data_IF_830558172787
#
_entry.id   IF_830558172787
#
_cell.length_a   1.000
_cell.length_b   1.000
_cell.length_c   1.000
_cell.angle_alpha   90.00
_cell.angle_beta   90.00
_cell.angle_gamma   90.00
#
_symmetry.space_group_name_H-M   'P 1'
#
loop_
_entity.id
_entity.type
_entity.pdbx_description
1 polymer ?
#
# COMPACT_ATOMS: atom_id res chain seq x y z
N UNK A 1 0.32 -2.87 -5.59
CA UNK A 1 0.87 -1.64 -6.34
C UNK A 1 -0.12 -1.31 -7.39
N UNK A 2 -0.65 -0.41 -7.22
CA UNK A 2 -2.20 0.23 -8.36
C UNK A 2 -1.36 0.61 -9.71
N UNK A 3 -2.12 0.19 -10.97
CA UNK A 3 -1.53 0.88 -11.97
C UNK A 3 -1.76 2.27 -11.70
N UNK A 4 -0.78 3.25 -12.48
CA UNK A 4 -1.39 4.95 -12.36
C UNK A 4 -2.25 5.45 -13.24
N UNK A 5 -2.51 4.80 -14.38
CA UNK A 5 -3.78 5.54 -15.20
C UNK A 5 -5.29 4.91 -14.78
N UNK A 6 -5.31 3.79 -13.95
CA UNK A 6 -6.81 3.02 -13.84
C UNK A 6 -6.74 3.01 -12.39
N UNK A 7 -5.75 3.43 -11.97
CA UNK A 7 -5.92 2.74 -10.21
C UNK A 7 -6.43 1.29 -9.87
N UNK A 8 -6.23 0.73 -11.42
CA UNK A 8 -6.81 -1.16 -10.95
C UNK A 8 -5.49 -1.69 -10.73
N UNK A 9 -5.51 -3.14 -9.97
CA UNK A 9 -4.32 -3.89 -9.69
C UNK A 9 -4.27 -4.53 -11.38
N UNK A 10 -2.97 -5.05 -11.43
CA UNK A 10 -2.46 -5.93 -12.78
C UNK A 10 -3.74 -6.86 -13.27
N UNK A 11 -4.12 -7.42 -13.69
CA UNK A 11 -5.14 -8.66 -13.58
C UNK A 11 -4.34 -9.85 -12.79
N UNK A 12 -3.35 -10.04 -13.11
CA UNK A 12 -2.62 -11.08 -12.29
C UNK A 12 -2.81 -11.33 -10.93
N UNK A 13 -2.98 -10.16 -10.39
CA UNK A 13 -2.94 -9.80 -8.77
C UNK A 13 -4.70 -10.14 -8.23
N UNK A 14 -5.64 -9.19 -9.20
CA UNK A 14 -7.21 -9.25 -9.26
C UNK A 14 -7.66 -10.46 -8.88
N UNK A 15 -7.26 -11.36 -10.08
CA UNK A 15 -7.62 -12.60 -10.31
C UNK A 15 -7.23 -13.70 -9.02
N UNK A 16 -5.79 -13.51 -8.33
CA UNK A 16 -5.76 -14.46 -7.41
C UNK A 16 -6.27 -13.50 -5.64
N UNK A 17 -6.42 -12.78 -5.98
CA UNK A 17 -7.20 -11.65 -4.23
C UNK A 17 -8.50 -11.92 -4.72
N UNK A 18 -9.07 -12.11 -5.91
CA UNK A 18 -10.43 -12.26 -5.49
C UNK A 18 -10.88 -13.29 -4.96
N UNK A 19 -9.76 -14.59 -5.32
CA UNK A 19 -10.53 -16.12 -4.88
C UNK A 19 -9.95 -16.44 -3.43
N UNK A 20 -9.40 -15.52 -2.53
CA UNK A 20 -9.01 -15.36 -1.21
C UNK A 20 -10.83 -15.35 -0.56
N UNK A 21 -10.64 -16.04 0.46
CA UNK A 21 -12.17 -15.80 1.20
C UNK A 21 -12.58 -14.68 1.81
N UNK A 22 -13.60 -14.44 1.88
CA UNK A 22 -14.27 -13.12 2.34
C UNK A 22 -13.67 -12.92 3.60
N UNK A 23 -13.46 -11.94 4.63
CA UNK A 23 -13.08 -11.68 5.62
C UNK A 23 -14.01 -10.33 6.77
N UNK A 24 -14.62 -11.36 7.74
CA UNK A 24 -15.49 -10.16 8.35
C UNK A 24 -14.26 -9.73 9.51
N UNK A 25 -14.34 -8.67 10.08
CA UNK A 25 -13.80 -7.79 11.68
C UNK A 25 -14.54 -6.91 11.77
N UNK A 26 -15.17 -6.95 12.91
CA UNK A 26 -16.04 -6.32 14.04
C UNK A 26 -16.18 -4.88 14.12
N UNK A 27 -14.56 -4.63 13.94
CA UNK A 27 -14.54 -2.81 13.55
C UNK A 27 -13.34 -2.41 12.59
N UNK A 28 -14.17 -2.24 11.03
CA UNK A 28 -13.40 -2.21 10.07
C UNK A 28 -13.52 -0.07 9.94
N UNK A 29 -12.47 -0.07 9.59
CA UNK A 29 -12.34 1.76 9.68
C UNK A 29 -12.24 2.10 8.22
N UNK A 30 -13.06 3.74 7.83
CA UNK A 30 -12.91 4.16 6.53
C UNK A 30 -11.63 4.62 6.83
N UNK A 31 -10.91 4.80 5.12
CA UNK A 31 -9.70 5.57 4.72
C UNK A 31 -9.86 6.52 4.44
N UNK A 32 -8.75 7.79 5.41
CA UNK A 32 -8.94 8.86 5.04
C UNK A 32 -9.01 9.12 3.41
N UNK A 33 -9.08 10.76 2.99
CA UNK A 33 -9.61 11.42 1.79
C UNK A 33 -8.52 10.93 1.05
N UNK A 34 -7.16 10.38 1.08
CA UNK A 34 -6.02 10.69 0.25
C UNK A 34 -5.89 8.84 0.58
N UNK A 35 -6.67 8.02 0.90
CA UNK A 35 -6.34 6.72 1.26
C UNK A 35 -6.76 6.18 -0.33
N UNK A 36 -7.26 6.83 -1.30
CA UNK A 36 -7.57 6.44 -2.72
C UNK A 36 -6.45 5.77 -3.75
N UNK A 37 -5.44 5.55 -2.83
CA UNK A 37 -4.25 5.20 -3.40
C UNK A 37 -3.88 3.68 -2.90
N UNK A 38 -4.66 2.86 -1.95
CA UNK A 38 -4.97 1.61 -1.67
C UNK A 38 -6.24 0.95 -2.48
N UNK A 39 -5.86 -0.74 -2.95
CA UNK A 39 -6.82 -1.51 -3.48
C UNK A 39 -8.54 -1.83 -3.15
N UNK A 40 -8.79 -2.02 -3.83
CA UNK A 40 -10.58 -2.75 -3.28
C UNK A 40 -10.37 -3.88 -1.78
N UNK A 41 -8.77 -4.45 -1.81
CA UNK A 41 -8.56 -5.42 -1.23
C UNK A 41 -8.16 -4.73 0.30
N UNK A 42 -7.76 -3.62 0.10
CA UNK A 42 -7.17 -2.87 1.13
C UNK A 42 -8.11 -3.31 2.58
N UNK A 43 -7.30 -4.15 3.36
CA UNK A 43 -8.10 -4.24 4.98
C UNK A 43 -7.29 -3.23 5.61
N UNK A 44 -8.22 -2.27 6.53
CA UNK A 44 -8.34 -1.58 7.56
C UNK A 44 -9.10 -0.88 8.25
N UNK A 45 -8.63 -2.14 9.54
CA UNK A 45 -9.33 -2.30 10.73
C UNK A 45 -8.95 -2.67 11.87
N UNK A 46 -9.41 -2.58 13.34
CA UNK A 46 -9.19 -2.90 14.41
C UNK A 46 -9.77 -3.88 15.10
N UNK A 47 -8.70 -4.65 15.39
CA UNK A 47 -9.00 -6.07 15.88
C UNK A 47 -9.34 -6.11 16.97
N UNK A 48 -10.41 -6.46 17.12
CA UNK A 48 -11.70 -6.77 18.39
C UNK A 48 -11.15 -7.85 19.32
N UNK A 49 -10.23 -8.99 18.87
CA UNK A 49 -10.02 -10.13 19.30
C UNK A 49 -8.44 -10.70 18.94
N UNK A 50 -8.38 -11.59 19.57
CA UNK A 50 -7.14 -12.31 19.01
C UNK A 50 -7.40 -13.24 17.87
N UNK A 51 -8.61 -13.58 17.38
CA UNK A 51 -9.04 -14.50 16.87
C UNK A 51 -8.71 -13.40 15.25
N UNK A 52 -9.34 -12.27 15.34
CA UNK A 52 -9.43 -11.11 14.41
C UNK A 52 -8.10 -10.70 13.94
N UNK A 53 -6.81 -11.18 14.99
CA UNK A 53 -5.58 -10.37 14.48
C UNK A 53 -4.76 -11.60 14.05
N UNK A 54 -5.26 -13.35 14.13
CA UNK A 54 -4.72 -14.30 13.39
C UNK A 54 -5.08 -13.84 11.97
N UNK A 55 -6.58 -13.54 11.94
CA UNK A 55 -7.26 -13.71 10.36
C UNK A 55 -6.43 -12.46 9.90
N UNK A 56 -6.35 -11.67 10.54
CA UNK A 56 -5.28 -10.11 9.45
C UNK A 56 -4.42 -10.76 9.20
N UNK A 57 -3.29 -11.38 10.54
CA UNK A 57 -1.62 -11.73 10.08
C UNK A 57 -1.73 -12.94 8.83
N UNK A 58 -2.83 -14.09 8.67
CA UNK A 58 -2.84 -14.63 7.92
C UNK A 58 -2.82 -14.43 6.50
N UNK A 59 -4.18 -12.67 6.75
CA UNK A 59 -4.23 -12.19 5.30
C UNK A 59 -3.09 -11.56 4.40
N UNK A 60 -2.20 -10.80 5.56
CA UNK A 60 -0.98 -10.58 4.77
C UNK A 60 -0.32 -11.29 4.39
N UNK A 61 -0.26 -12.86 5.03
CA UNK A 61 0.90 -13.79 4.79
C UNK A 61 0.40 -14.12 3.16
N UNK A 62 -0.96 -14.26 3.12
CA UNK A 62 -1.61 -14.49 1.94
C UNK A 62 -1.52 -13.06 0.84
N UNK A 63 -1.25 -12.20 1.03
CA UNK A 63 -1.03 -11.03 0.27
C UNK A 63 0.36 -10.82 -0.10
N UNK A 64 1.29 -11.02 0.69
CA UNK A 64 3.20 -11.26 0.43
C UNK A 64 2.99 -12.43 -0.28
N UNK A 65 2.45 -13.82 -0.12
CA UNK A 65 3.04 -15.13 -0.95
C UNK A 65 2.37 -14.60 -2.40
N UNK A 66 1.41 -13.81 -2.73
CA UNK A 66 0.82 -13.81 -3.81
C UNK A 66 1.74 -12.55 -4.88
N UNK A 67 2.04 -11.87 -3.81
CA UNK A 67 2.95 -10.65 -4.17
C UNK A 67 4.43 -11.48 -4.91
N UNK A 68 4.85 -12.42 -4.15
CA UNK A 68 5.99 -12.81 -4.40
C UNK A 68 6.18 -13.99 -5.70
N UNK A 69 4.93 -14.69 -5.17
CA UNK A 69 4.48 -15.55 -6.59
C UNK A 69 4.44 -14.75 -7.99
N UNK A 70 4.00 -13.60 -8.21
CA UNK A 70 3.48 -12.77 -9.44
C UNK A 70 5.25 -12.47 -9.34
N UNK A 71 6.00 -11.43 -8.66
CA UNK A 71 7.15 -11.20 -8.44
C UNK A 71 8.39 -11.99 -9.56
N UNK A 72 8.14 -13.43 -8.93
CA UNK A 72 9.35 -14.74 -9.46
C UNK A 72 9.14 -14.67 -10.54
N UNK A 73 7.94 -14.69 -11.35
CA UNK A 73 7.29 -14.51 -12.74
C UNK A 73 7.09 -13.51 -13.83
N UNK A 74 7.18 -12.08 -13.27
CA UNK A 74 7.39 -11.13 -13.70
C UNK A 74 8.76 -10.75 -15.00
N UNK A 75 8.36 -10.53 -15.80
CA UNK A 75 9.31 -9.92 -16.94
C UNK A 75 9.41 -8.53 -16.84
N UNK A 76 10.90 -7.96 -17.47
CA UNK A 76 10.96 -6.60 -17.04
C UNK A 76 10.45 -6.07 -18.42
N UNK A 77 9.46 -5.02 -18.03
CA UNK A 77 8.74 -4.13 -18.68
C UNK A 77 9.73 -3.06 -19.69
N UNK A 78 9.71 -3.46 -21.02
CA UNK A 78 10.66 -3.14 -22.58
C UNK A 78 10.02 -1.59 -22.76
N UNK A 79 8.95 -1.13 -22.60
CA UNK A 79 8.43 -0.06 -23.08
C UNK A 79 8.37 0.99 -21.86
N UNK A 80 9.12 1.91 -23.09
CA UNK A 80 9.39 3.37 -22.06
C UNK A 80 8.08 3.67 -21.28
N UNK A 81 6.67 3.54 -22.62
CA UNK A 81 5.72 4.29 -21.64
C UNK A 81 5.10 3.50 -20.55
N UNK A 82 5.32 2.35 -20.36
CA UNK A 82 4.74 1.45 -19.15
C UNK A 82 5.19 1.62 -18.15
N UNK A 83 7.07 1.59 -18.74
CA UNK A 83 7.97 1.93 -17.21
C UNK A 83 7.61 3.54 -16.93
N UNK A 84 6.82 4.50 -17.68
CA UNK A 84 6.59 6.11 -16.91
C UNK A 84 5.19 6.10 -16.43
N UNK A 85 4.94 5.01 -16.98
CA UNK A 85 3.08 4.97 -16.02
C UNK A 85 3.63 4.53 -14.74
N UNK A 86 4.17 3.26 -14.62
CA UNK A 86 4.52 2.55 -13.02
C UNK A 86 5.24 3.68 -12.29
N UNK A 87 6.25 4.00 -12.85
CA UNK A 87 7.14 5.46 -11.82
C UNK A 87 6.05 6.91 -11.26
N UNK A 88 5.25 7.06 -12.86
CA UNK A 88 4.13 7.77 -12.01
C UNK A 88 2.98 7.28 -10.67
N UNK A 89 2.67 6.27 -10.86
CA UNK A 89 2.09 5.50 -10.13
C UNK A 89 2.87 5.94 -8.52
N UNK A 90 4.51 5.24 -8.51
CA UNK A 90 5.08 4.92 -7.31
C UNK A 90 5.05 6.39 -7.03
N UNK A 91 5.42 7.47 -7.95
CA UNK A 91 5.51 8.81 -7.20
C UNK A 91 4.27 9.18 -6.66
N UNK A 92 2.97 8.86 -7.30
CA UNK A 92 1.84 9.44 -6.82
C UNK A 92 1.29 8.61 -5.52
N UNK A 93 1.50 7.46 -5.08
CA UNK A 93 1.89 6.49 -4.21
C UNK A 93 2.41 7.67 -2.75
N UNK A 94 4.05 7.59 -2.97
CA UNK A 94 4.72 7.97 -2.03
C UNK A 94 4.09 9.57 -1.96
N UNK A 95 3.68 10.43 -2.44
CA UNK A 95 3.39 11.56 -2.32
C UNK A 95 1.97 11.54 -1.15
N UNK A 96 1.12 10.83 -1.74
CA UNK A 96 0.25 11.07 -0.86
C UNK A 96 0.67 10.23 0.45
N UNK A 97 1.52 9.33 0.57
CA UNK A 97 1.50 8.33 1.89
C UNK A 97 2.51 10.02 2.66
N UNK A 98 2.94 10.55 2.10
CA UNK A 98 3.58 11.43 2.82
C UNK A 98 2.85 12.88 3.73
N UNK A 99 1.62 12.65 2.93
CA UNK A 99 0.11 13.51 4.00
C UNK A 99 -0.41 13.03 4.91
N UNK A 100 0.65 11.60 5.09
CA UNK A 100 0.03 11.25 6.44
C UNK A 100 0.17 11.62 7.94
N UNK A 101 -0.42 12.72 8.14
CA UNK A 101 -0.17 13.43 9.18
C UNK A 101 -0.12 12.58 10.79
N UNK A 102 -0.57 11.66 10.84
CA UNK A 102 -0.50 10.57 11.59
C UNK A 102 0.90 10.32 12.21
N UNK A 103 1.13 10.06 11.30
CA UNK A 103 2.80 9.10 11.03
C UNK A 103 3.38 10.31 11.78
N UNK A 104 3.42 11.82 10.85
CA UNK A 104 4.21 13.17 11.21
C UNK A 104 4.00 13.49 12.49
N UNK A 105 3.15 13.61 13.12
CA UNK A 105 2.66 14.53 14.28
C UNK A 105 3.25 13.57 15.34
N UNK A 106 3.75 12.06 15.32
CA UNK A 106 4.15 10.88 16.13
C UNK A 106 5.88 11.49 16.04
N UNK A 107 6.32 11.68 15.26
CA UNK A 107 7.75 12.02 15.16
C UNK A 107 7.78 13.06 15.44
N UNK A 108 7.30 14.31 14.74
CA UNK A 108 7.65 15.72 15.40
C UNK A 108 7.72 15.85 16.42
N UNK A 109 7.25 15.04 17.30
CA UNK A 109 6.81 15.40 19.07
C UNK A 109 8.25 15.24 19.34
N UNK A 110 9.26 13.99 18.68
CA UNK A 110 10.08 13.56 19.07
C UNK A 110 11.83 13.81 18.93
N UNK A 111 11.59 14.47 17.50
CA UNK A 111 12.53 14.49 16.26
C UNK A 111 12.71 16.06 15.95
N UNK A 112 11.16 17.17 15.97
CA UNK A 112 11.60 18.12 15.56
C UNK A 112 10.93 18.04 13.90
N UNK A 113 10.55 19.13 13.27
CA UNK A 113 9.98 19.40 11.89
C UNK A 113 10.60 18.52 10.80
N UNK A 114 11.55 19.39 10.39
CA UNK A 114 12.68 19.65 10.01
C UNK A 114 13.55 17.83 9.43
N UNK A 115 13.43 16.97 10.79
CA UNK A 115 14.12 15.99 10.72
C UNK A 115 12.55 14.90 10.22
N UNK A 116 11.58 15.63 10.25
CA UNK A 116 10.55 14.11 10.22
C UNK A 116 10.34 14.64 8.65
N UNK A 117 10.71 15.75 7.94
CA UNK A 117 10.22 15.90 6.81
C UNK A 117 11.29 15.35 6.10
N UNK A 118 12.40 15.51 6.70
CA UNK A 118 13.60 14.96 5.36
C UNK A 118 13.61 13.02 5.97
N UNK A 119 12.65 12.43 6.90
CA UNK A 119 12.74 11.44 7.20
C UNK A 119 11.52 10.75 6.43
N UNK A 120 10.68 11.19 6.19
CA UNK A 120 9.19 11.28 5.48
C UNK A 120 9.82 11.10 3.95
N UNK A 121 10.48 12.38 3.02
CA UNK A 121 10.54 12.20 1.95
C UNK A 121 12.34 11.40 1.64
N UNK A 122 13.10 11.17 2.48
CA UNK A 122 14.29 10.50 2.16
C UNK A 122 14.30 9.18 2.42
N UNK A 123 13.52 8.16 3.77
CA UNK A 123 13.63 7.20 3.43
C UNK A 123 12.24 6.20 4.05
N UNK A 124 11.41 6.72 4.59
CA UNK A 124 9.83 6.31 4.47
C UNK A 124 9.26 6.15 3.19
N UNK A 125 9.02 7.32 2.42
CA UNK A 125 8.27 7.51 0.83
C UNK A 125 8.94 8.04 -0.16
N UNK A 126 10.23 7.84 -0.28
CA UNK A 126 11.25 8.12 -1.14
C UNK A 126 11.03 7.73 -2.56
N UNK A 127 10.88 8.44 -3.38
CA UNK A 127 11.13 7.84 -4.87
C UNK A 127 11.85 9.06 -6.03
N UNK A 128 12.50 8.64 -6.67
CA UNK A 128 13.45 8.81 -7.70
C UNK A 128 12.59 9.92 -8.62
N UNK A 129 13.14 11.76 -8.15
CA UNK A 129 12.82 12.33 -8.90
C UNK A 129 13.11 12.79 -10.50
#
# INVERSE_FOLDING_TARGET
MRSPCDRTLPPSYSQQLSVLSGLEFSQPRALPEWGDIFSEFCLFVCPGDSQEEDRFLNRVREFLTIHCQIASQQTPLTSNLDISKVLAGQRNYCTKQQQNDKTRRVLEKSFGEEWVDRYMTTMLFDYVA
#
